data_IF_365206882004
#
_entry.id   IF_365206882004
#
_cell.length_a   1.000
_cell.length_b   1.000
_cell.length_c   1.000
_cell.angle_alpha   90.00
_cell.angle_beta   90.00
_cell.angle_gamma   90.00
#
_symmetry.space_group_name_H-M   'P 1'
#
loop_
_entity.id
_entity.type
_entity.pdbx_description
1 polymer ?
#
# COMPACT_ATOMS: atom_id res chain seq x y z
N UNK A 1 -31.91 -3.37 37.14
CA UNK A 1 -31.26 -2.55 35.90
C UNK A 1 -31.73 -3.44 34.25
N UNK A 2 -32.33 -2.97 33.64
CA UNK A 2 -32.19 -4.20 32.50
C UNK A 2 -31.29 -4.11 31.29
N UNK A 3 -30.43 -5.13 31.14
CA UNK A 3 -29.39 -5.40 30.33
C UNK A 3 -29.86 -4.37 29.13
N UNK A 4 -29.21 -3.38 28.29
CA UNK A 4 -29.86 -3.29 26.83
C UNK A 4 -29.04 -3.81 25.45
N UNK A 5 -29.17 -5.37 25.41
CA UNK A 5 -29.08 -6.06 24.00
C UNK A 5 -28.40 -5.14 23.35
N UNK A 6 -27.18 -5.38 22.50
CA UNK A 6 -26.92 -4.68 20.97
C UNK A 6 -27.04 -5.28 20.59
N UNK A 7 -27.70 -4.47 19.64
CA UNK A 7 -28.67 -4.37 17.99
C UNK A 7 -27.63 -4.22 17.14
N UNK A 8 -28.10 -5.44 16.06
CA UNK A 8 -27.55 -5.57 14.82
C UNK A 8 -27.98 -4.60 13.63
N UNK A 9 -27.07 -4.73 12.83
CA UNK A 9 -27.52 -3.54 11.47
C UNK A 9 -28.91 -4.46 11.03
N UNK A 10 -29.03 -5.52 10.95
CA UNK A 10 -30.00 -6.34 10.55
C UNK A 10 -31.52 -6.08 11.25
N UNK A 11 -31.04 -6.30 12.75
CA UNK A 11 -32.16 -6.38 13.60
C UNK A 11 -32.98 -4.60 13.11
N UNK A 12 -32.35 -3.67 12.78
CA UNK A 12 -32.25 -2.07 12.46
C UNK A 12 -33.50 -2.32 11.07
N UNK A 13 -32.59 -2.83 10.07
CA UNK A 13 -33.45 -2.39 8.91
C UNK A 13 -35.02 -3.10 9.09
N UNK A 14 -35.00 -4.63 9.74
CA UNK A 14 -36.28 -5.20 9.99
C UNK A 14 -37.19 -4.43 10.64
N UNK A 15 -37.19 -3.65 11.65
CA UNK A 15 -37.49 -2.46 12.47
C UNK A 15 -38.10 -1.28 11.79
N UNK A 16 -37.47 -1.15 10.84
CA UNK A 16 -38.03 0.15 9.40
C UNK A 16 -39.04 -0.20 8.67
N UNK A 17 -38.77 -1.54 8.17
CA UNK A 17 -39.69 -2.40 7.31
C UNK A 17 -41.11 -2.80 7.94
N UNK A 18 -41.09 -2.85 9.27
CA UNK A 18 -42.44 -3.33 10.10
C UNK A 18 -43.05 -1.69 10.47
N UNK A 19 -41.91 -0.79 10.35
CA UNK A 19 -43.11 0.68 11.05
C UNK A 19 -43.27 1.07 9.74
N UNK A 20 -43.62 0.58 8.27
CA UNK A 20 -43.61 1.28 7.33
C UNK A 20 -44.90 0.55 6.56
N UNK A 21 -45.24 -0.51 6.91
CA UNK A 21 -46.11 -1.55 6.52
C UNK A 21 -47.71 -1.01 7.30
N UNK A 22 -47.46 -0.42 8.57
CA UNK A 22 -48.63 -0.04 9.40
C UNK A 22 -49.11 1.59 8.62
N UNK A 23 -50.41 1.81 8.25
CA UNK A 23 -50.82 3.13 7.69
C UNK A 23 -50.39 3.19 6.53
N UNK A 24 -50.80 2.91 4.89
CA UNK A 24 -51.14 3.37 3.66
C UNK A 24 -52.58 2.30 2.80
N UNK A 25 -53.40 2.90 2.43
CA UNK A 25 -54.22 2.10 1.54
C UNK A 25 -53.44 1.83 0.57
N UNK A 26 -53.84 0.21 -0.13
CA UNK A 26 -53.14 -0.03 -1.40
C UNK A 26 -53.64 0.45 -2.16
N UNK A 27 -54.30 1.34 -2.99
CA UNK A 27 -54.16 2.28 -4.18
C UNK A 27 -53.59 3.35 -4.83
N UNK A 28 -52.90 4.32 -3.87
CA UNK A 28 -52.20 4.61 -3.86
C UNK A 28 -51.00 4.84 -4.24
N UNK A 29 -50.52 3.62 -3.82
CA UNK A 29 -48.86 3.02 -3.76
C UNK A 29 -48.63 2.90 -4.90
N UNK A 30 -49.11 2.61 -5.74
CA UNK A 30 -48.90 1.62 -6.72
C UNK A 30 -48.45 3.18 -7.74
N UNK A 31 -49.12 4.16 -8.03
CA UNK A 31 -48.84 5.36 -8.37
C UNK A 31 -47.47 6.42 -7.97
N UNK A 32 -47.45 6.13 -6.68
CA UNK A 32 -46.31 7.03 -6.07
C UNK A 32 -45.10 5.72 -6.30
N UNK A 33 -45.08 4.73 -5.97
CA UNK A 33 -44.22 3.74 -6.45
C UNK A 33 -43.75 3.86 -8.00
N UNK A 34 -44.23 4.04 -8.89
CA UNK A 34 -43.72 3.98 -10.00
C UNK A 34 -43.39 5.64 -10.29
N UNK A 35 -43.82 6.39 -10.08
CA UNK A 35 -42.94 7.66 -10.04
C UNK A 35 -42.01 8.14 -9.09
N UNK A 36 -41.37 7.14 -7.67
CA UNK A 36 -39.92 6.96 -7.38
C UNK A 36 -39.31 6.40 -7.97
N UNK A 37 -39.88 4.98 -8.26
CA UNK A 37 -39.29 4.09 -9.33
C UNK A 37 -38.47 4.87 -10.92
N UNK A 38 -39.22 5.77 -10.83
CA UNK A 38 -38.60 6.69 -12.70
C UNK A 38 -37.84 7.68 -11.86
N UNK A 39 -38.28 8.44 -10.66
CA UNK A 39 -36.90 9.18 -10.31
C UNK A 39 -35.62 8.16 -9.69
N UNK A 40 -35.95 7.26 -9.16
CA UNK A 40 -34.73 6.11 -9.10
C UNK A 40 -34.14 6.16 -10.20
N UNK A 41 -34.38 6.17 -11.75
CA UNK A 41 -34.06 5.65 -12.78
C UNK A 41 -33.28 6.96 -13.22
N UNK A 42 -33.81 7.43 -13.41
CA UNK A 42 -33.45 9.41 -13.87
C UNK A 42 -32.08 9.45 -12.80
N UNK A 43 -31.98 9.32 -11.78
CA UNK A 43 -31.05 9.64 -10.43
C UNK A 43 -29.75 8.82 -11.25
N UNK A 44 -29.98 7.84 -11.39
CA UNK A 44 -29.28 6.72 -12.25
C UNK A 44 -28.73 6.91 -13.28
N UNK A 45 -29.41 7.61 -14.23
CA UNK A 45 -29.26 7.96 -15.59
C UNK A 45 -28.50 9.33 -15.28
N UNK A 46 -29.11 10.26 -14.90
CA UNK A 46 -27.88 11.71 -14.46
C UNK A 46 -26.69 11.62 -14.12
N UNK A 47 -26.29 10.27 -13.07
CA UNK A 47 -25.03 9.64 -12.29
C UNK A 47 -24.38 8.89 -13.43
N UNK A 48 -24.84 8.74 -14.41
CA UNK A 48 -23.96 7.86 -15.69
C UNK A 48 -23.58 8.68 -16.11
N UNK A 49 -24.30 9.67 -16.74
CA UNK A 49 -23.97 11.16 -17.21
C UNK A 49 -22.73 11.94 -17.09
N UNK A 50 -22.38 12.20 -15.57
CA UNK A 50 -22.06 12.76 -15.26
C UNK A 50 -20.90 11.98 -14.35
N UNK A 51 -20.55 10.69 -14.73
CA UNK A 51 -19.67 9.42 -13.99
C UNK A 51 -18.61 9.38 -14.78
N UNK A 52 -17.96 10.49 -15.22
CA UNK A 52 -16.39 10.67 -15.86
C UNK A 52 -15.78 11.27 -15.41
N UNK A 53 -16.32 12.57 -14.71
CA UNK A 53 -15.25 13.67 -13.89
C UNK A 53 -14.94 13.71 -12.45
N UNK A 54 -15.61 12.79 -11.78
CA UNK A 54 -15.64 12.85 -10.32
C UNK A 54 -14.36 12.21 -9.65
N UNK A 55 -13.66 11.78 -10.26
CA UNK A 55 -12.13 11.14 -10.05
C UNK A 55 -10.84 12.28 -9.64
N UNK A 56 -11.19 13.89 -9.47
CA UNK A 56 -10.43 14.41 -9.66
C UNK A 56 -10.66 15.14 -8.39
N UNK A 57 -11.41 15.65 -7.72
CA UNK A 57 -11.66 17.07 -6.56
C UNK A 57 -12.54 16.55 -5.26
N UNK A 58 -11.73 15.25 -4.63
CA UNK A 58 -12.35 15.14 -3.34
C UNK A 58 -10.80 15.10 -2.73
N UNK A 59 -10.03 16.45 -2.74
CA UNK A 59 -9.32 17.14 -1.84
C UNK A 59 -8.07 16.07 -1.26
N UNK A 60 -7.08 15.65 -0.78
CA UNK A 60 -6.01 14.75 -0.02
C UNK A 60 -5.99 15.87 0.84
N UNK A 61 -6.86 15.12 1.48
CA UNK A 61 -6.62 15.66 3.35
C UNK A 61 -6.13 14.08 4.16
N UNK A 62 -6.60 12.92 3.60
CA UNK A 62 -6.77 12.02 4.03
C UNK A 62 -6.22 10.29 4.02
N UNK A 63 -5.96 10.58 3.05
CA UNK A 63 -4.71 9.09 2.90
C UNK A 63 -3.71 9.01 2.87
N UNK A 64 -3.24 8.11 3.32
CA UNK A 64 -1.53 8.08 2.94
C UNK A 64 -0.56 8.46 1.70
N UNK A 65 -0.02 9.72 1.83
CA UNK A 65 0.75 10.20 0.08
C UNK A 65 1.38 8.63 -0.70
N UNK A 66 1.86 7.79 0.38
CA UNK A 66 2.33 6.29 -0.32
C UNK A 66 1.73 5.27 -1.23
N UNK A 67 0.34 5.93 -0.82
CA UNK A 67 -1.30 4.88 -1.35
C UNK A 67 -2.48 5.62 -1.55
N UNK A 68 -2.18 6.37 -2.77
CA UNK A 68 -3.25 7.30 -3.45
C UNK A 68 -3.91 6.25 -4.01
N UNK A 69 -5.53 6.58 -3.83
CA UNK A 69 -6.73 5.90 -4.09
C UNK A 69 -7.33 4.43 -3.14
N UNK A 70 -6.48 4.48 -1.99
CA UNK A 70 -6.98 3.64 -1.18
C UNK A 70 -7.48 4.12 -0.03
N UNK A 71 -8.49 3.68 0.47
CA UNK A 71 -9.73 4.17 1.54
C UNK A 71 -8.87 3.95 2.77
N UNK A 72 -9.29 4.85 4.00
CA UNK A 72 -8.55 4.22 5.62
C UNK A 72 -9.02 3.13 6.04
N UNK A 73 -10.37 2.59 5.26
CA UNK A 73 -10.63 1.12 5.94
C UNK A 73 -9.60 0.51 5.63
N UNK A 74 -9.41 0.50 4.31
CA UNK A 74 -8.50 -0.74 3.20
C UNK A 74 -7.30 -0.79 3.83
N UNK A 75 -6.83 0.44 4.45
CA UNK A 75 -5.43 0.62 4.68
C UNK A 75 -5.58 -0.18 6.34
N UNK A 76 -6.32 0.27 7.08
CA UNK A 76 -6.51 -0.26 8.32
C UNK A 76 -6.82 -2.33 8.77
N UNK A 77 -7.37 -2.35 7.29
CA UNK A 77 -7.46 -3.95 7.41
C UNK A 77 -5.94 -4.29 6.82
N UNK A 78 -5.41 -4.24 6.03
CA UNK A 78 -3.78 -4.64 5.25
C UNK A 78 -2.96 -4.39 6.77
N UNK A 79 -3.14 -2.93 8.03
CA UNK A 79 -2.28 -3.03 8.86
C UNK A 79 -2.38 -4.50 9.77
N UNK A 80 -4.00 -4.22 9.88
CA UNK A 80 -4.26 -5.43 11.08
C UNK A 80 -3.96 -6.69 10.73
N UNK A 81 -4.10 -7.28 9.40
CA UNK A 81 -3.52 -8.35 8.91
C UNK A 81 -2.24 -8.64 8.60
N UNK A 82 -1.43 -7.28 8.45
CA UNK A 82 0.30 -7.63 8.54
C UNK A 82 0.93 -7.86 9.83
N UNK A 83 -0.07 -6.97 10.75
CA UNK A 83 0.47 -7.35 12.41
C UNK A 83 -0.44 -9.01 12.69
N UNK A 84 -1.24 -9.34 12.33
CA UNK A 84 -1.51 -11.08 12.47
C UNK A 84 -0.48 -11.77 12.03
N UNK A 85 -0.14 -11.82 11.03
CA UNK A 85 1.20 -12.37 10.15
C UNK A 85 2.11 -12.18 11.15
N UNK A 86 2.58 -11.03 11.74
CA UNK A 86 4.13 -10.64 12.09
C UNK A 86 3.87 -11.35 13.73
N UNK A 87 2.81 -11.56 14.17
CA UNK A 87 2.92 -11.79 15.43
C UNK A 87 3.63 -12.79 15.98
N UNK A 88 3.91 -13.41 16.93
CA UNK A 88 5.09 -14.50 17.53
C UNK A 88 3.71 -15.50 17.71
N UNK A 89 4.15 -16.47 16.39
CA UNK A 89 3.48 -18.20 16.49
C UNK A 89 4.27 -19.34 16.97
N UNK A 90 3.76 -19.79 17.75
CA UNK A 90 4.77 -20.65 18.41
C UNK A 90 4.78 -21.79 18.00
N UNK A 91 4.39 -21.92 16.89
CA UNK A 91 4.20 -23.04 15.76
C UNK A 91 4.99 -23.06 14.70
N UNK A 92 5.68 -22.12 14.76
CA UNK A 92 6.66 -21.40 13.70
C UNK A 92 8.35 -21.59 14.38
N UNK A 93 7.79 -21.68 15.62
CA UNK A 93 9.14 -21.91 16.52
C UNK A 93 9.63 -23.26 16.41
N UNK A 94 8.69 -24.18 16.66
CA UNK A 94 8.98 -25.92 16.37
C UNK A 94 9.83 -25.64 14.79
N UNK A 95 9.41 -25.77 14.02
CA UNK A 95 9.75 -25.39 12.68
C UNK A 95 10.88 -24.86 12.65
N UNK A 96 11.14 -23.64 13.12
CA UNK A 96 12.31 -23.49 13.34
C UNK A 96 13.57 -23.86 14.13
N UNK A 97 13.13 -24.60 15.05
CA UNK A 97 14.40 -25.16 15.97
C UNK A 97 14.39 -26.48 15.76
N UNK A 98 13.85 -27.48 14.80
CA UNK A 98 14.44 -28.92 14.39
C UNK A 98 14.81 -28.62 13.22
N UNK A 99 14.66 -27.57 12.52
CA UNK A 99 15.49 -26.86 11.19
C UNK A 99 17.12 -26.92 11.52
N UNK A 100 17.41 -26.37 13.14
CA UNK A 100 18.55 -25.75 12.57
C UNK A 100 19.90 -26.53 13.65
N UNK A 101 19.40 -27.56 14.49
CA UNK A 101 20.35 -28.13 15.53
C UNK A 101 20.07 -30.11 15.42
N UNK A 102 21.34 -30.13 15.04
CA UNK A 102 22.15 -31.52 15.15
C UNK A 102 22.61 -31.24 16.65
N UNK A 103 22.24 -32.84 17.97
CA UNK A 103 22.57 -32.65 19.03
C UNK A 103 23.96 -32.51 19.41
N UNK A 104 24.93 -32.72 18.14
CA UNK A 104 26.71 -32.70 18.24
C UNK A 104 27.31 -31.00 18.70
N UNK A 105 26.27 -29.96 18.71
CA UNK A 105 27.01 -28.84 17.94
C UNK A 105 26.75 -28.02 19.38
N UNK A 106 26.18 -28.70 20.57
CA UNK A 106 25.73 -28.03 21.83
C UNK A 106 26.56 -28.21 22.56
N UNK A 107 27.15 -29.01 22.92
CA UNK A 107 28.74 -29.04 24.07
C UNK A 107 29.72 -28.43 23.86
N UNK A 108 30.05 -27.94 22.56
CA UNK A 108 30.97 -27.69 22.03
C UNK A 108 30.79 -25.68 21.84
N UNK A 109 29.96 -25.58 22.23
CA UNK A 109 29.66 -23.92 22.52
C UNK A 109 29.22 -23.36 23.78
N UNK A 110 28.92 -24.33 24.94
CA UNK A 110 29.25 -23.73 26.39
C UNK A 110 30.81 -23.72 26.82
N UNK A 111 31.75 -23.79 26.25
CA UNK A 111 32.69 -23.88 27.28
C UNK A 111 33.73 -22.61 26.51
N UNK A 112 33.47 -21.97 26.01
CA UNK A 112 34.02 -20.55 25.27
C UNK A 112 32.67 -19.27 25.38
N UNK A 113 32.99 -19.47 26.81
CA UNK A 113 32.41 -17.79 27.26
C UNK A 113 33.55 -17.08 27.20
N UNK A 114 33.09 -16.12 25.90
CA UNK A 114 33.08 -14.56 25.89
C UNK A 114 32.85 -13.94 24.53
N UNK A 115 32.32 -13.23 24.44
CA UNK A 115 31.95 -12.14 23.44
C UNK A 115 30.58 -11.54 22.76
N UNK A 116 29.66 -12.87 23.44
CA UNK A 116 27.94 -12.49 23.26
C UNK A 116 27.14 -10.95 23.19
N UNK A 117 27.96 -10.46 23.98
CA UNK A 117 27.65 -8.89 24.77
C UNK A 117 27.83 -8.03 23.45
N UNK A 118 28.49 -7.86 22.75
CA UNK A 118 29.06 -7.10 21.46
C UNK A 118 28.13 -7.29 20.44
N UNK A 119 27.48 -8.65 19.74
CA UNK A 119 26.85 -8.40 18.74
C UNK A 119 25.42 -8.14 19.19
N UNK A 120 24.70 -7.68 20.19
CA UNK A 120 23.86 -6.77 20.08
C UNK A 120 23.33 -5.01 20.63
N UNK A 121 24.79 -5.16 20.51
CA UNK A 121 25.04 -3.56 20.88
C UNK A 121 24.74 -2.54 19.87
N UNK A 122 25.13 -2.64 18.59
CA UNK A 122 25.31 -1.58 17.55
C UNK A 122 23.72 -2.06 16.51
N UNK A 123 22.73 -2.39 17.27
CA UNK A 123 21.21 -1.88 16.26
C UNK A 123 20.96 -0.51 16.35
N UNK A 124 21.72 -0.39 15.16
CA UNK A 124 21.57 1.22 14.64
C UNK A 124 20.23 1.73 14.34
N UNK A 125 19.94 2.25 15.33
CA UNK A 125 17.94 2.91 15.75
C UNK A 125 18.19 3.46 14.06
N UNK A 126 17.29 2.90 13.30
CA UNK A 126 16.56 3.49 12.05
C UNK A 126 15.58 4.25 12.37
N UNK A 127 15.65 6.02 12.40
CA UNK A 127 15.24 6.91 12.25
C UNK A 127 14.11 6.98 10.93
N UNK A 128 13.03 5.99 11.81
CA UNK A 128 11.71 5.94 11.23
C UNK A 128 10.87 6.90 10.71
N UNK A 129 11.61 7.98 10.79
CA UNK A 129 11.15 9.52 10.56
C UNK A 129 10.76 9.40 9.14
N UNK A 130 10.12 10.01 8.47
CA UNK A 130 10.42 10.36 6.98
C UNK A 130 11.15 11.94 6.33
N UNK A 131 12.30 10.76 5.93
CA UNK A 131 13.64 11.75 5.62
C UNK A 131 13.29 12.55 4.28
N UNK A 132 12.63 13.83 3.82
CA UNK A 132 12.88 14.04 2.52
C UNK A 132 13.74 14.31 1.48
N UNK A 133 14.82 13.96 2.31
CA UNK A 133 16.00 13.81 1.25
C UNK A 133 16.43 12.40 1.19
N UNK A 134 15.71 11.48 1.57
CA UNK A 134 16.36 10.15 1.76
C UNK A 134 16.20 9.63 0.31
N UNK A 135 14.73 10.34 -0.58
CA UNK A 135 14.55 10.02 -2.39
C UNK A 135 16.12 10.59 -2.66
N UNK A 136 16.35 12.06 -2.56
CA UNK A 136 17.84 12.55 -3.36
C UNK A 136 19.06 11.35 -2.75
N UNK A 137 19.10 10.73 -2.34
CA UNK A 137 20.15 9.60 -2.17
C UNK A 137 20.38 8.72 -3.03
N UNK A 138 19.07 8.42 -3.71
CA UNK A 138 18.76 7.53 -5.02
C UNK A 138 19.27 8.35 -6.53
N UNK A 139 19.14 9.84 -6.29
CA UNK A 139 19.25 11.13 -7.60
C UNK A 139 20.97 11.20 -7.61
N UNK A 140 21.29 11.57 -6.37
CA UNK A 140 23.09 11.91 -5.57
C UNK A 140 23.44 10.52 -6.49
N UNK A 141 23.14 9.20 -6.43
CA UNK A 141 23.84 8.25 -6.79
C UNK A 141 24.11 8.30 -8.71
N UNK A 142 22.87 8.18 -8.90
CA UNK A 142 22.42 8.58 -10.50
C UNK A 142 23.17 9.71 -11.14
N UNK A 143 23.61 11.14 -10.33
CA UNK A 143 24.30 12.06 -10.87
C UNK A 143 25.42 12.06 -10.73
N UNK A 144 26.03 11.17 -9.62
CA UNK A 144 27.77 10.34 -9.53
C UNK A 144 28.23 10.04 -10.52
N UNK A 145 27.33 8.87 -10.78
CA UNK A 145 27.42 7.79 -12.09
C UNK A 145 27.25 8.25 -13.70
N UNK A 146 26.26 8.97 -13.46
CA UNK A 146 25.98 10.05 -14.64
C UNK A 146 27.65 10.79 -14.74
N UNK A 147 27.73 11.62 -14.19
CA UNK A 147 29.27 12.91 -14.14
C UNK A 147 30.38 11.42 -14.16
N UNK A 148 30.47 10.44 -13.62
CA UNK A 148 31.70 9.50 -14.18
C UNK A 148 31.86 9.14 -15.87
N UNK A 149 30.32 8.81 -16.51
CA UNK A 149 30.00 8.50 -17.57
C UNK A 149 30.60 9.61 -18.49
N UNK A 150 30.15 10.72 -18.23
CA UNK A 150 30.17 11.61 -18.92
C UNK A 150 31.44 12.38 -19.34
N UNK A 151 32.49 12.03 -18.00
CA UNK A 151 34.18 11.90 -18.16
C UNK A 151 34.47 11.17 -19.03
N UNK A 152 34.56 10.23 -19.05
CA UNK A 152 34.67 9.03 -19.79
C UNK A 152 34.13 9.72 -21.59
N UNK A 153 33.08 9.96 -21.63
CA UNK A 153 32.89 10.47 -23.06
C UNK A 153 33.51 11.65 -23.69
N UNK A 154 33.96 12.47 -22.78
CA UNK A 154 34.40 13.53 -23.44
C UNK A 154 35.88 13.07 -23.60
N UNK A 155 36.62 11.81 -22.83
CA UNK A 155 38.09 11.37 -23.16
C UNK A 155 38.02 10.54 -24.69
N UNK A 156 36.95 10.19 -24.99
CA UNK A 156 37.02 9.17 -26.19
C UNK A 156 37.35 10.12 -27.05
N UNK A 157 37.94 9.56 -28.23
CA UNK A 157 38.18 9.97 -29.35
C UNK A 157 37.65 10.70 -30.67
N UNK A 158 36.85 9.39 -30.39
CA UNK A 158 35.34 9.63 -31.60
C UNK A 158 34.72 10.68 -30.89
N UNK A 159 34.09 10.90 -29.59
CA UNK A 159 33.26 11.82 -29.29
C UNK A 159 34.07 13.34 -29.74
N UNK A 160 35.55 13.58 -29.67
CA UNK A 160 36.37 14.25 -29.82
C UNK A 160 36.14 14.89 -31.63
N UNK A 161 36.36 14.27 -32.21
CA UNK A 161 36.54 13.87 -33.56
C UNK A 161 34.93 14.70 -34.20
N UNK A 162 33.53 13.96 -33.32
CA UNK A 162 32.32 14.48 -34.34
C UNK A 162 31.50 14.10 -32.76
N UNK A 163 31.16 15.07 -31.76
CA UNK A 163 30.38 14.35 -30.85
C UNK A 163 28.80 14.18 -31.52
N UNK A 164 28.25 14.57 -32.32
CA UNK A 164 26.84 14.44 -32.93
C UNK A 164 26.89 13.14 -33.63
N UNK A 165 27.68 12.73 -33.87
CA UNK A 165 28.07 11.11 -34.69
C UNK A 165 27.94 10.42 -33.33
N UNK A 166 29.02 10.66 -32.81
CA UNK A 166 29.00 9.81 -31.37
C UNK A 166 27.95 9.28 -30.81
N UNK A 167 27.23 11.03 -30.54
CA UNK A 167 26.10 10.83 -29.65
C UNK A 167 24.76 9.66 -29.92
N UNK A 168 24.67 10.21 -31.74
CA UNK A 168 23.88 9.49 -32.57
C UNK A 168 24.06 7.37 -32.22
N UNK A 169 25.00 7.04 -31.98
CA UNK A 169 25.92 5.85 -32.40
C UNK A 169 24.94 5.41 -31.47
N UNK A 170 25.79 6.34 -29.86
CA UNK A 170 25.29 5.75 -28.56
C UNK A 170 24.15 5.57 -28.17
N UNK A 171 22.89 6.44 -29.38
CA UNK A 171 21.11 6.14 -28.42
C UNK A 171 20.73 4.83 -29.31
N UNK A 172 21.47 4.74 -30.36
CA UNK A 172 21.36 3.43 -31.42
C UNK A 172 21.86 2.34 -31.09
N UNK A 173 22.53 2.45 -30.00
CA UNK A 173 23.35 0.90 -29.40
C UNK A 173 22.35 1.07 -28.24
N UNK A 174 21.75 1.71 -27.58
CA UNK A 174 21.16 2.05 -26.20
C UNK A 174 19.71 1.61 -26.87
N UNK A 175 19.13 1.81 -28.46
CA UNK A 175 17.78 1.59 -28.32
C UNK A 175 17.47 0.10 -28.88
N UNK A 176 18.74 -0.40 -29.32
CA UNK A 176 18.59 -1.90 -29.68
C UNK A 176 18.60 -2.96 -28.56
N UNK A 177 19.28 -2.41 -27.41
CA UNK A 177 18.48 -3.88 -26.60
C UNK A 177 17.52 -3.50 -25.48
N UNK A 178 16.37 -2.74 -26.24
CA UNK A 178 15.17 -2.92 -25.42
C UNK A 178 14.43 -3.58 -26.48
#
# INVERSE_FOLDING_TARGET
>A
MAIKKRTTLRAKSDKKVAATNKLIPRQTAAATEAANRQKMMDKLASKRLTGTSTLSTTKNKLSDPNQPGISKSAIRRRRRKQRDQLKPKLDDLLDALQSTVTPTDIDTQMATGSNDDQITSTKVKLNHKPNPNASLKGAKKVEIEEGKRFGLVLKDPSFKASPFSALKDAILKNSDKY
#
